data_IF_697854095735
#
_entry.id   IF_697854095735
#
_cell.length_a   1.000
_cell.length_b   1.000
_cell.length_c   1.000
_cell.angle_alpha   90.00
_cell.angle_beta   90.00
_cell.angle_gamma   90.00
#
_symmetry.space_group_name_H-M   'P 1'
#
loop_
_entity.id
_entity.type
_entity.pdbx_description
1 polymer ?
#
# COMPACT_ATOMS: atom_id res chain seq x y z
N UNK A 1 23.54 -10.96 -7.93
CA UNK A 1 23.25 -9.86 -9.08
C UNK A 1 21.51 -9.82 -8.94
N UNK A 2 20.72 -9.68 -9.57
CA UNK A 2 19.39 -9.00 -9.39
C UNK A 2 19.03 -9.53 -10.97
N UNK A 3 18.19 -9.88 -11.00
CA UNK A 3 17.47 -10.43 -12.50
C UNK A 3 16.14 -9.74 -13.06
N UNK A 4 16.06 -8.82 -13.27
CA UNK A 4 14.53 -8.54 -13.42
C UNK A 4 13.88 -9.68 -14.66
N UNK A 5 12.37 -9.54 -14.62
CA UNK A 5 11.01 -10.22 -15.12
C UNK A 5 11.27 -9.71 -16.38
N UNK A 6 10.76 -10.55 -17.47
CA UNK A 6 10.82 -10.38 -18.63
C UNK A 6 10.10 -8.89 -19.24
N UNK A 7 8.75 -9.44 -18.73
CA UNK A 7 7.83 -8.36 -18.62
C UNK A 7 8.27 -6.61 -18.19
N UNK A 8 8.45 -6.58 -17.57
CA UNK A 8 9.25 -5.08 -16.73
C UNK A 8 10.58 -4.88 -17.74
N UNK A 9 11.43 -5.93 -18.48
CA UNK A 9 12.16 -5.38 -19.23
C UNK A 9 11.38 -5.23 -20.30
N UNK A 10 10.78 -5.75 -20.89
CA UNK A 10 9.84 -4.82 -22.58
C UNK A 10 8.84 -3.77 -21.95
N UNK A 11 8.80 -3.83 -20.35
CA UNK A 11 7.92 -2.60 -20.56
C UNK A 11 8.66 -1.16 -20.38
N UNK A 12 9.98 -1.70 -19.53
CA UNK A 12 11.22 -0.62 -19.71
C UNK A 12 11.67 -0.21 -21.35
N UNK A 13 12.45 -1.50 -22.12
CA UNK A 13 13.07 -1.10 -23.65
C UNK A 13 11.74 -0.71 -24.42
N UNK A 14 10.48 -0.95 -23.94
CA UNK A 14 9.40 -0.13 -25.14
C UNK A 14 9.02 1.63 -24.73
N UNK A 15 9.74 2.00 -23.25
CA UNK A 15 9.81 3.10 -22.74
C UNK A 15 7.84 3.53 -22.83
N UNK A 16 7.36 2.43 -22.26
CA UNK A 16 5.69 2.30 -21.87
C UNK A 16 5.48 2.78 -20.65
N UNK A 17 5.69 4.04 -20.59
CA UNK A 17 4.96 4.28 -18.89
C UNK A 17 3.78 3.57 -17.94
N UNK A 18 2.84 3.12 -18.74
CA UNK A 18 1.65 2.79 -17.92
C UNK A 18 1.87 1.01 -18.01
N UNK A 19 2.89 0.45 -18.80
CA UNK A 19 3.47 -1.10 -18.56
C UNK A 19 4.42 -1.06 -17.47
N UNK A 20 5.36 0.10 -17.29
CA UNK A 20 6.71 -0.08 -16.55
C UNK A 20 5.78 0.15 -15.04
N UNK A 21 4.64 1.22 -14.88
CA UNK A 21 3.95 1.55 -13.17
C UNK A 21 3.38 0.04 -13.31
N UNK A 22 2.30 -0.74 -14.29
CA UNK A 22 1.82 -1.86 -14.06
C UNK A 22 3.02 -2.61 -13.44
N UNK A 23 4.12 -2.95 -13.64
CA UNK A 23 5.07 -3.96 -13.28
C UNK A 23 5.66 -3.64 -12.05
N UNK A 24 5.83 -2.24 -11.28
CA UNK A 24 6.52 -2.41 -10.22
C UNK A 24 5.05 -2.65 -9.47
N UNK A 25 3.72 -2.39 -9.73
CA UNK A 25 2.84 -2.32 -8.64
C UNK A 25 2.39 -3.54 -8.70
N UNK A 26 2.73 -4.50 -9.71
CA UNK A 26 2.71 -6.25 -9.37
C UNK A 26 4.33 -6.69 -8.54
N UNK A 27 4.70 -6.36 -8.75
CA UNK A 27 6.14 -6.77 -7.89
C UNK A 27 5.32 -6.14 -6.32
N UNK A 28 4.98 -5.18 -6.40
CA UNK A 28 5.18 -4.38 -5.20
C UNK A 28 4.11 -5.15 -4.17
N UNK A 29 3.00 -5.55 -5.37
CA UNK A 29 1.40 -6.61 -4.91
C UNK A 29 1.98 -7.74 -4.21
N UNK A 30 3.27 -8.37 -4.74
CA UNK A 30 3.92 -9.71 -4.67
C UNK A 30 4.42 -10.12 -3.38
N UNK A 31 5.33 -8.38 -2.89
CA UNK A 31 6.12 -8.42 -1.90
C UNK A 31 5.60 -7.28 -1.77
N UNK A 32 4.77 -6.70 -0.75
CA UNK A 32 4.86 -5.44 0.14
C UNK A 32 5.83 -5.08 0.97
N UNK A 33 6.40 -5.73 1.46
CA UNK A 33 7.07 -5.75 2.71
C UNK A 33 8.77 -5.29 2.18
N UNK A 34 8.81 -5.44 0.62
CA UNK A 34 10.36 -5.31 -0.08
C UNK A 34 11.14 -6.41 0.73
N UNK A 35 10.79 -7.57 1.29
CA UNK A 35 11.53 -8.47 1.78
C UNK A 35 12.74 -9.18 0.54
N UNK A 36 14.05 -9.37 0.68
CA UNK A 36 15.13 -9.25 0.27
C UNK A 36 15.20 -8.45 -0.90
N UNK A 37 14.46 -7.21 -0.64
CA UNK A 37 15.09 -6.10 -1.67
C UNK A 37 14.14 -5.98 -2.93
N UNK A 38 13.39 -6.82 -3.63
CA UNK A 38 13.13 -7.13 -4.51
C UNK A 38 12.32 -5.85 -5.35
N UNK A 39 11.25 -5.18 -4.40
CA UNK A 39 10.72 -4.23 -4.76
C UNK A 39 12.06 -3.35 -5.15
N UNK A 40 12.60 -2.32 -4.44
CA UNK A 40 13.85 -1.60 -4.34
C UNK A 40 14.83 -1.89 -5.36
N UNK A 41 15.41 -3.22 -5.46
CA UNK A 41 15.60 -3.71 -6.64
C UNK A 41 15.31 -3.63 -8.48
N UNK A 42 13.97 -4.02 -8.01
CA UNK A 42 13.57 -3.54 -9.37
C UNK A 42 12.78 -1.80 -9.91
N UNK A 43 12.45 -1.62 -8.60
CA UNK A 43 12.39 0.20 -8.95
C UNK A 43 14.05 0.86 -9.17
N UNK A 44 15.33 0.45 -8.76
CA UNK A 44 16.39 0.56 -8.72
C UNK A 44 16.58 0.25 -10.85
N UNK A 45 16.29 -0.77 -11.10
CA UNK A 45 16.31 -1.22 -12.79
C UNK A 45 15.66 -0.15 -13.37
N UNK A 46 14.35 0.61 -13.05
CA UNK A 46 13.31 1.00 -14.16
C UNK A 46 14.61 2.60 -14.02
N UNK A 47 14.61 3.20 -12.78
CA UNK A 47 15.36 4.40 -12.47
C UNK A 47 16.49 4.49 -13.53
N UNK A 48 17.20 3.45 -13.65
CA UNK A 48 18.40 3.08 -14.06
C UNK A 48 18.40 3.43 -15.88
N UNK A 49 17.19 2.75 -16.23
CA UNK A 49 16.94 2.46 -17.43
C UNK A 49 16.04 3.21 -18.38
N UNK A 50 14.96 3.57 -17.44
CA UNK A 50 13.90 5.00 -18.00
C UNK A 50 14.29 6.22 -17.41
N UNK A 51 14.13 6.80 -18.31
CA UNK A 51 14.80 8.65 -18.25
C UNK A 51 13.68 9.55 -17.74
N UNK A 52 12.19 9.31 -18.07
CA UNK A 52 10.77 9.57 -18.26
C UNK A 52 10.33 10.01 -16.52
N UNK A 53 9.40 10.69 -16.15
CA UNK A 53 9.00 10.89 -15.19
C UNK A 53 8.15 9.57 -14.72
N UNK A 54 8.94 9.37 -13.50
CA UNK A 54 7.88 7.56 -13.30
C UNK A 54 6.51 8.04 -12.22
N UNK A 55 7.02 9.32 -11.83
CA UNK A 55 6.00 9.63 -10.54
C UNK A 55 4.88 10.57 -10.33
N UNK A 56 4.11 10.51 -10.10
CA UNK A 56 2.83 11.30 -10.43
C UNK A 56 2.60 11.98 -8.77
N UNK A 57 1.87 13.02 -8.85
CA UNK A 57 1.96 13.98 -7.42
C UNK A 57 0.81 13.31 -6.88
N UNK A 58 0.99 13.17 -5.48
CA UNK A 58 0.12 12.63 -4.74
C UNK A 58 -1.42 13.29 -4.85
N UNK A 59 -2.25 12.23 -5.14
CA UNK A 59 -3.53 13.46 -4.90
C UNK A 59 -3.98 13.51 -3.45
N UNK A 60 -5.28 13.74 -3.56
CA UNK A 60 -5.96 14.35 -2.07
C UNK A 60 -6.03 13.10 -1.24
N UNK A 61 -5.91 11.94 -1.34
CA UNK A 61 -6.24 10.58 -0.37
C UNK A 61 -5.38 10.62 0.50
N UNK A 62 -5.97 10.98 1.58
CA UNK A 62 -4.85 10.83 2.92
C UNK A 62 -4.13 9.72 2.88
N UNK A 63 -3.18 9.72 3.71
CA UNK A 63 -2.35 8.22 4.21
C UNK A 63 -2.35 8.10 5.13
N UNK A 64 -3.41 6.99 6.12
CA UNK A 64 -3.02 7.08 7.17
C UNK A 64 -2.14 6.96 7.82
N UNK A 65 -1.65 8.14 9.12
CA UNK A 65 -0.14 7.46 9.26
C UNK A 65 -0.30 6.80 11.12
N UNK A 66 -1.17 6.59 11.70
CA UNK A 66 -1.20 5.72 12.52
C UNK A 66 -1.47 4.85 12.30
N UNK A 67 -0.04 3.94 12.57
CA UNK A 67 -0.09 2.31 11.94
C UNK A 67 -0.68 1.57 13.09
N UNK A 68 -1.42 1.77 14.00
CA UNK A 68 -2.54 0.74 14.97
C UNK A 68 -3.22 0.42 13.67
N UNK A 69 -3.96 1.57 13.05
CA UNK A 69 -5.02 1.41 12.08
C UNK A 69 -4.44 0.61 10.26
N UNK A 70 -3.00 0.30 10.33
CA UNK A 70 -2.97 -0.25 9.10
C UNK A 70 -3.51 -1.66 9.23
N UNK A 71 -3.94 -2.21 8.45
CA UNK A 71 -4.94 -3.49 8.66
C UNK A 71 -4.48 -4.01 7.54
N UNK A 72 -4.69 -5.16 7.11
CA UNK A 72 -5.00 -5.88 5.79
C UNK A 72 -5.95 -5.51 4.54
N UNK A 73 -6.51 -4.56 4.76
CA UNK A 73 -7.64 -3.93 4.11
C UNK A 73 -7.41 -2.87 3.63
N UNK A 74 -6.47 -1.92 4.39
CA UNK A 74 -5.97 -0.37 4.57
C UNK A 74 -4.57 -1.06 3.39
N UNK A 75 -3.98 -1.83 3.35
CA UNK A 75 -3.21 -2.21 2.61
C UNK A 75 -3.81 -2.88 1.00
N UNK A 76 -4.85 -3.57 1.06
CA UNK A 76 -5.49 -3.68 0.05
C UNK A 76 -6.11 -2.85 -1.22
N UNK A 77 -6.94 -1.45 -0.01
CA UNK A 77 -6.76 -0.08 -0.69
C UNK A 77 -5.62 0.79 -1.33
N UNK A 78 -4.94 0.81 -0.37
CA UNK A 78 -3.14 1.27 -1.06
C UNK A 78 -2.99 0.53 -2.20
N UNK A 79 -2.87 -0.52 -2.90
CA UNK A 79 -2.14 -1.63 -3.58
C UNK A 79 -3.39 -0.91 -5.04
N UNK A 80 -4.98 -0.33 -4.60
CA UNK A 80 -5.57 -0.16 -5.30
C UNK A 80 -5.45 1.26 -5.57
N UNK A 81 -5.29 1.93 -4.92
CA UNK A 81 -5.16 3.56 -5.30
C UNK A 81 -3.89 3.40 -5.86
N UNK A 82 -2.72 2.81 -5.49
CA UNK A 82 -1.34 2.72 -6.50
C UNK A 82 -2.06 3.07 -8.13
N UNK A 83 -3.11 2.19 -8.36
CA UNK A 83 -2.82 1.73 -10.13
C UNK A 83 -3.84 3.25 -10.42
N UNK A 84 -4.79 4.06 -9.73
CA UNK A 84 -5.20 5.22 -10.18
C UNK A 84 -4.33 6.38 -9.89
N UNK A 85 -3.25 6.82 -9.15
CA UNK A 85 -2.40 7.68 -9.09
C UNK A 85 -1.31 7.16 -8.31
N UNK A 86 0.08 6.45 -9.45
CA UNK A 86 1.64 6.19 -8.97
C UNK A 86 2.32 7.02 -8.43
N UNK A 87 1.91 7.68 -7.09
CA UNK A 87 2.75 8.48 -6.41
C UNK A 87 3.94 8.07 -5.73
N UNK A 88 4.89 8.36 -5.47
CA UNK A 88 6.29 7.96 -4.73
C UNK A 88 5.82 7.77 -3.20
N UNK A 89 4.58 8.50 -2.71
CA UNK A 89 4.53 8.31 -1.30
C UNK A 89 3.62 7.35 -1.43
N UNK A 90 2.61 6.86 -1.51
CA UNK A 90 2.13 6.20 -1.96
C UNK A 90 2.43 4.39 -1.94
N UNK A 91 3.63 4.29 -3.19
CA UNK A 91 4.21 3.49 -3.40
C UNK A 91 5.13 3.12 -2.12
N UNK A 92 5.81 4.26 -1.71
CA UNK A 92 6.90 3.98 -0.13
C UNK A 92 5.74 3.48 0.88
N UNK A 93 4.68 4.00 1.36
CA UNK A 93 3.82 3.76 2.35
C UNK A 93 2.96 2.33 2.00
N UNK A 94 2.76 2.10 0.88
CA UNK A 94 2.28 0.43 0.80
C UNK A 94 3.50 -0.43 1.26
N UNK A 95 4.94 -0.57 1.12
CA UNK A 95 5.94 -1.04 1.96
C UNK A 95 5.90 -1.01 3.36
N UNK A 96 5.95 0.47 3.74
CA UNK A 96 5.73 0.24 5.12
C UNK A 96 4.56 -0.33 6.14
N UNK A 97 3.60 -0.16 5.60
CA UNK A 97 2.17 -0.81 5.78
C UNK A 97 2.33 -2.34 6.01
N UNK A 98 3.06 -3.18 4.44
CA UNK A 98 3.05 -4.35 4.27
C UNK A 98 4.12 -5.12 5.56
N UNK A 99 4.90 -4.14 5.91
CA UNK A 99 5.65 -4.94 6.98
C UNK A 99 5.38 -4.66 8.75
N UNK A 100 4.04 -4.00 8.51
CA UNK A 100 3.69 -3.85 9.90
C UNK A 100 2.43 -4.69 10.20
N UNK A 101 1.96 -4.58 8.53
CA UNK A 101 0.77 -6.03 8.58
C UNK A 101 1.27 -7.16 8.75
N UNK A 102 2.43 -7.46 7.95
CA UNK A 102 2.99 -9.13 8.40
C UNK A 102 3.85 -9.23 9.23
N UNK A 103 4.22 -8.51 10.24
CA UNK A 103 4.78 -8.27 12.22
C UNK A 103 3.22 -8.71 12.85
N UNK A 104 2.00 -7.82 12.67
CA UNK A 104 0.94 -8.45 13.34
C UNK A 104 0.58 -9.92 13.04
N UNK A 105 0.51 -10.16 11.37
CA UNK A 105 0.25 -11.97 11.66
C UNK A 105 1.41 -12.90 12.45
N UNK A 106 2.52 -12.38 12.32
CA UNK A 106 3.31 -13.37 12.91
C UNK A 106 3.35 -13.20 14.71
N UNK A 107 3.09 -11.94 15.37
CA UNK A 107 2.43 -12.11 16.79
C UNK A 107 1.34 -12.79 17.26
N UNK A 108 0.18 -12.94 16.03
CA UNK A 108 -0.98 -13.82 16.18
C UNK A 108 -0.77 -15.04 17.00
N UNK A 109 0.32 -15.78 15.56
CA UNK A 109 0.23 -17.22 16.29
C UNK A 109 1.23 -17.39 17.16
N UNK A 110 1.69 -16.71 17.84
CA UNK A 110 2.55 -17.24 19.20
C UNK A 110 1.83 -17.40 20.64
N UNK A 111 0.67 -16.69 20.73
CA UNK A 111 -0.45 -16.93 21.78
C UNK A 111 -1.15 -18.05 21.52
N UNK A 112 -1.14 -19.35 22.38
CA UNK A 112 -2.14 -20.47 22.65
C UNK A 112 -1.57 -21.89 21.46
N UNK A 113 -0.12 -21.96 21.92
CA UNK A 113 -0.20 -23.62 22.39
C UNK A 113 -0.43 -23.99 23.63
N UNK A 114 -1.84 -24.82 24.01
CA UNK A 114 -1.40 -25.62 24.85
C UNK A 114 -0.84 -27.04 24.61
N UNK A 115 0.55 -27.03 25.58
CA UNK A 115 1.19 -28.05 25.61
C UNK A 115 0.33 -29.58 25.95
N UNK A 116 0.35 -30.04 24.54
CA UNK A 116 0.02 -31.26 24.56
C UNK A 116 1.02 -32.06 24.68
N UNK A 117 1.08 -32.44 26.18
CA UNK A 117 1.94 -34.00 26.80
C UNK A 117 1.54 -34.97 25.64
N UNK A 118 2.75 -35.76 25.56
CA UNK A 118 2.87 -36.78 24.60
C UNK A 118 2.20 -38.01 25.56
N UNK A 119 1.03 -38.53 24.70
CA UNK A 119 0.92 -39.96 25.30
C UNK A 119 0.93 -40.85 24.15
N UNK A 120 1.93 -41.65 24.55
CA UNK A 120 2.34 -42.80 23.67
C UNK A 120 1.22 -44.16 23.71
N UNK A 121 1.16 -44.48 22.70
CA UNK A 121 0.60 -45.64 22.21
C UNK A 121 0.98 -46.34 20.70
N UNK A 122 0.74 -47.94 21.14
CA UNK A 122 1.48 -47.97 20.02
C UNK A 122 0.52 -48.52 18.54
N UNK A 123 1.64 -48.86 17.29
CA UNK A 123 1.45 -49.94 16.08
C UNK A 123 0.14 -50.11 16.45
N UNK A 124 -0.71 -50.05 14.66
CA UNK A 124 -0.96 -50.89 13.82
C UNK A 124 -2.13 -50.40 12.74
N UNK A 125 -1.55 -50.18 11.33
CA UNK A 125 -2.10 -51.10 10.07
C UNK A 125 -3.93 -50.21 9.90
N UNK A 126 -3.99 -49.96 8.59
CA UNK A 126 -4.88 -49.22 7.69
C UNK A 126 -6.13 -50.53 7.33
N UNK A 127 -7.11 -49.68 6.96
CA UNK A 127 -7.25 -49.37 5.65
C UNK A 127 -7.92 -47.82 5.20
N UNK A 128 -7.89 -47.43 4.26
CA UNK A 128 -8.49 -45.98 3.53
C UNK A 128 -9.89 -46.11 3.68
N UNK A 129 -10.52 -44.65 3.90
CA UNK A 129 -11.40 -44.12 3.30
C UNK A 129 -11.71 -42.38 3.46
N UNK A 130 -11.30 -42.21 2.14
CA UNK A 130 -11.16 -40.21 1.69
C UNK A 130 -12.44 -40.35 1.60
N UNK A 131 -12.94 -39.07 2.30
CA UNK A 131 -14.33 -38.45 2.20
C UNK A 131 -13.71 -36.94 2.24
N UNK A 132 -13.53 -36.52 0.91
CA UNK A 132 -13.75 -34.75 0.59
C UNK A 132 -15.26 -34.18 0.68
N UNK A 133 -15.22 -33.74 2.06
CA UNK A 133 -16.48 -33.05 2.30
C UNK A 133 -16.15 -31.50 1.34
N UNK A 134 -16.47 -31.11 0.05
CA UNK A 134 -16.48 -29.87 -0.34
C UNK A 134 -17.45 -29.00 0.00
N UNK A 135 -17.70 -28.31 1.20
CA UNK A 135 -18.95 -27.70 1.25
C UNK A 135 -18.80 -26.40 0.18
N UNK A 136 -20.25 -26.14 -0.43
CA UNK A 136 -20.14 -24.37 -1.21
C UNK A 136 -20.95 -23.81 -0.49
N UNK A 137 -20.13 -22.69 -0.89
CA UNK A 137 -20.34 -20.97 -0.78
C UNK A 137 -22.09 -21.24 -0.27
N UNK A 138 -22.44 -20.17 0.66
CA UNK A 138 -23.81 -19.74 0.36
C UNK A 138 -23.46 -18.14 0.83
N UNK A 139 -23.87 -17.75 -0.11
CA UNK A 139 -24.10 -15.87 -0.13
C UNK A 139 -25.07 -15.77 1.00
N UNK A 140 -25.10 -14.90 2.23
CA UNK A 140 -25.86 -13.65 2.54
C UNK A 140 -24.77 -12.52 3.42
N UNK A 141 -25.19 -11.59 2.54
CA UNK A 141 -24.72 -10.50 2.99
C UNK A 141 -25.03 -9.93 4.23
N UNK A 142 -24.15 -9.14 4.77
CA UNK A 142 -24.76 -8.14 6.23
C UNK A 142 -23.21 -7.49 5.91
N UNK A 143 -23.40 -6.39 4.85
CA UNK A 143 -22.36 -5.24 4.57
C UNK A 143 -22.82 -4.53 5.53
N UNK A 144 -22.01 -4.22 6.86
CA UNK A 144 -21.84 -2.94 7.76
C UNK A 144 -21.15 -2.01 7.66
N UNK A 145 -22.15 -1.16 6.69
CA UNK A 145 -21.49 0.01 6.51
C UNK A 145 -21.30 0.33 8.14
N UNK A 146 -19.60 0.18 8.38
CA UNK A 146 -19.26 1.08 9.70
C UNK A 146 -19.24 2.42 9.63
N UNK A 147 -20.08 3.25 9.26
CA UNK A 147 -20.42 4.78 9.11
C UNK A 147 -19.08 5.31 9.79
N UNK A 148 -17.87 5.77 9.72
CA UNK A 148 -16.84 6.72 10.47
C UNK A 148 -17.73 7.47 10.93
N UNK A 149 -17.85 7.94 12.40
CA UNK A 149 -17.53 9.48 12.67
C UNK A 149 -16.95 9.96 12.77
N UNK A 150 -17.46 11.33 12.23
CA UNK A 150 -16.22 12.02 11.89
C UNK A 150 -16.31 13.31 12.70
N UNK A 151 -15.24 13.27 13.67
CA UNK A 151 -15.11 14.35 15.18
C UNK A 151 -14.59 15.04 14.18
N UNK A 152 -14.99 15.80 13.71
CA UNK A 152 -14.82 17.60 13.19
C UNK A 152 -14.08 18.30 14.59
N UNK A 153 -12.86 17.97 15.39
CA UNK A 153 -12.49 19.20 16.12
C UNK A 153 -12.04 20.41 14.88
N UNK A 154 -12.73 21.53 15.17
CA UNK A 154 -12.50 22.66 15.16
C UNK A 154 -11.68 23.27 15.50
N UNK A 155 -10.42 22.91 15.04
CA UNK A 155 -9.24 24.26 15.75
C UNK A 155 -8.89 25.51 14.45
N UNK A 156 -9.80 26.53 14.70
CA UNK A 156 -9.58 27.83 14.23
C UNK A 156 -8.08 27.91 14.31
N UNK A 157 -7.77 28.49 13.85
CA UNK A 157 -6.53 29.76 13.83
C UNK A 157 -4.92 29.17 13.69
N UNK A 158 -4.79 29.01 12.43
CA UNK A 158 -3.39 29.42 12.03
C UNK A 158 -3.13 29.78 10.22
N UNK A 159 -4.20 30.96 9.96
CA UNK A 159 -4.32 30.72 8.62
C UNK A 159 -4.48 32.08 8.43
N UNK A 160 -4.72 33.58 8.78
CA UNK A 160 -4.96 34.53 8.33
C UNK A 160 -3.76 35.86 8.44
N UNK A 161 -2.68 35.58 8.67
CA UNK A 161 -1.51 36.24 9.27
C UNK A 161 -0.75 36.84 7.99
N UNK A 162 -0.82 35.66 6.59
CA UNK A 162 -0.06 35.98 5.22
C UNK A 162 -0.57 36.12 4.20
N UNK A 163 -1.95 36.71 4.29
CA UNK A 163 -2.25 36.88 2.81
C UNK A 163 -2.95 37.89 2.70
N UNK A 164 -2.60 39.07 3.28
CA UNK A 164 -3.20 40.70 3.19
C UNK A 164 -2.03 41.51 2.99
N UNK A 165 -0.40 41.41 3.23
CA UNK A 165 0.24 42.20 3.00
C UNK A 165 0.67 42.53 1.56
N UNK A 166 0.52 42.36 0.58
CA UNK A 166 0.71 42.03 -0.83
C UNK A 166 -0.53 42.69 -1.91
N UNK A 167 -1.03 43.98 -1.21
CA UNK A 167 -1.84 44.66 -2.08
C UNK A 167 -1.97 46.66 -1.66
N UNK A 168 -0.58 46.82 -1.51
CA UNK A 168 -0.08 48.23 -1.24
C UNK A 168 1.32 48.60 -2.07
N UNK A 169 1.07 48.80 -3.25
CA UNK A 169 1.91 49.63 -4.34
C UNK A 169 0.75 50.82 -4.85
N UNK A 170 1.03 51.88 -4.30
CA UNK A 170 0.78 52.76 -4.71
C UNK A 170 1.06 53.67 -5.82
N UNK A 171 0.06 53.35 -7.15
CA UNK A 171 0.36 53.66 -8.49
C UNK A 171 0.20 55.21 -8.54
N UNK A 172 1.49 55.42 -8.94
CA UNK A 172 1.81 56.77 -8.93
C UNK A 172 1.27 57.58 -10.51
N UNK A 173 0.20 58.40 -9.93
CA UNK A 173 -1.08 59.33 -11.05
C UNK A 173 -0.06 60.27 -11.55
N UNK A 174 0.56 60.31 -13.00
CA UNK A 174 0.95 61.77 -12.91
C UNK A 174 -0.02 62.41 -13.37
N UNK A 175 0.40 63.72 -12.73
CA UNK A 175 -0.37 64.94 -12.97
C UNK A 175 -0.06 65.81 -14.02
N UNK A 176 -0.46 66.10 -15.07
CA UNK A 176 -0.86 67.02 -16.08
C UNK A 176 -0.90 68.70 -15.85
N UNK A 177 0.02 68.98 -15.87
CA UNK A 177 -0.27 70.60 -16.03
C UNK A 177 1.43 71.23 -16.09
#
# INVERSE_FOLDING_TARGET
MFKPQNFLVEAVSSKDLKKIRVALSTYLSKNPTDEGNEVTNVLKYVQQNFNGDLWEVQDERALEQDSSKWTKDYLGYLKSDLRNNFSKERFDHIIEVGKVVRKKKTTSHTDNQPERVLQKTTKSEIPSKVSVNRSRMSKKGKLVIGGILIVTVVTAAVATANYLMKQDEPTKIYKEK
#
